data_IF_679388043367
#
_entry.id   IF_679388043367
#
_cell.length_a   1.000
_cell.length_b   1.000
_cell.length_c   1.000
_cell.angle_alpha   90.00
_cell.angle_beta   90.00
_cell.angle_gamma   90.00
#
_symmetry.space_group_name_H-M   'P 1'
#
loop_
_entity.id
_entity.type
_entity.pdbx_description
1 polymer ?
#
# COMPACT_ATOMS: atom_id res chain seq x y z
N UNK A 1 28.17 14.45 31.79
CA UNK A 1 29.20 13.72 30.38
C UNK A 1 28.48 12.68 29.90
N UNK A 2 27.85 11.70 31.10
CA UNK A 2 27.25 10.11 30.54
C UNK A 2 25.73 10.84 29.57
N UNK A 3 25.46 12.14 29.60
CA UNK A 3 24.00 12.25 28.60
C UNK A 3 25.13 12.78 27.13
N UNK A 4 26.19 13.39 27.15
CA UNK A 4 26.64 13.65 26.01
C UNK A 4 27.58 12.03 25.16
N UNK A 5 27.75 11.03 25.94
CA UNK A 5 28.04 9.73 25.25
C UNK A 5 27.04 9.01 24.76
N UNK A 6 25.27 9.56 25.37
CA UNK A 6 24.22 8.61 24.75
C UNK A 6 24.20 9.45 23.53
N UNK A 7 23.74 10.64 23.49
CA UNK A 7 23.98 11.53 22.30
C UNK A 7 24.83 11.09 20.88
N UNK A 8 26.05 11.05 20.95
CA UNK A 8 27.32 10.23 20.17
C UNK A 8 26.66 9.67 19.92
N UNK A 9 26.46 8.33 20.32
CA UNK A 9 26.24 7.07 19.98
C UNK A 9 24.89 7.10 18.81
N UNK A 10 24.13 7.72 18.93
CA UNK A 10 22.52 7.70 18.08
C UNK A 10 23.42 8.65 16.30
N UNK A 11 24.16 9.13 16.49
CA UNK A 11 24.58 9.68 15.27
C UNK A 11 25.63 8.84 14.39
N UNK A 12 25.52 7.59 14.70
CA UNK A 12 25.90 6.30 14.09
C UNK A 12 25.20 6.33 12.26
N UNK A 13 24.74 6.21 11.08
CA UNK A 13 23.90 6.03 10.30
C UNK A 13 24.66 4.40 9.52
N UNK A 14 23.62 3.62 10.64
CA UNK A 14 24.25 2.39 10.06
C UNK A 14 24.07 2.50 8.21
N UNK A 15 24.95 2.70 7.80
CA UNK A 15 24.84 2.61 6.30
C UNK A 15 25.20 0.68 5.76
N UNK A 16 23.68 0.30 5.97
CA UNK A 16 23.45 -0.96 5.38
C UNK A 16 23.02 -1.31 4.16
N UNK A 17 24.10 -1.06 3.64
CA UNK A 17 24.38 -1.69 2.03
C UNK A 17 24.07 -3.15 1.95
N UNK A 18 22.24 -3.11 1.40
CA UNK A 18 21.71 -4.11 0.99
C UNK A 18 22.07 -4.92 -0.33
N UNK A 19 22.62 -5.87 -0.07
CA UNK A 19 23.46 -6.38 -0.99
C UNK A 19 22.47 -8.01 -1.41
N UNK A 20 21.56 -7.68 -2.22
CA UNK A 20 20.98 -8.75 -2.87
C UNK A 20 21.92 -10.35 -3.04
N UNK A 21 22.02 -11.14 -2.67
CA UNK A 21 22.86 -12.42 -2.63
C UNK A 21 21.59 -13.71 -3.52
N UNK A 22 21.96 -14.11 -4.43
CA UNK A 22 21.38 -14.92 -5.08
C UNK A 22 21.97 -16.36 -5.04
N UNK A 23 21.13 -17.11 -4.10
CA UNK A 23 21.27 -18.79 -3.12
C UNK A 23 20.73 -19.18 -3.78
N UNK A 24 21.58 -20.82 -4.00
CA UNK A 24 20.39 -21.95 -4.87
C UNK A 24 20.02 -23.14 -3.68
N UNK A 25 18.97 -23.08 -3.34
CA UNK A 25 18.31 -24.07 -2.96
C UNK A 25 18.92 -25.61 -3.28
N UNK A 26 18.94 -26.64 -2.04
CA UNK A 26 19.33 -28.16 -2.35
C UNK A 26 18.46 -28.63 -3.56
N UNK A 27 17.20 -28.59 -3.74
CA UNK A 27 16.32 -28.64 -5.07
C UNK A 27 16.40 -28.06 -6.32
N UNK A 28 17.73 -27.20 -6.30
CA UNK A 28 17.69 -26.29 -7.71
C UNK A 28 16.93 -25.02 -7.68
N UNK A 29 16.09 -24.63 -6.06
CA UNK A 29 15.43 -23.26 -6.66
C UNK A 29 16.45 -22.28 -6.40
N UNK A 30 15.74 -21.06 -6.80
CA UNK A 30 17.02 -19.97 -6.80
C UNK A 30 16.20 -19.05 -6.13
N UNK A 31 16.59 -18.96 -4.34
CA UNK A 31 16.13 -17.76 -3.79
C UNK A 31 17.16 -16.33 -3.67
N UNK A 32 16.45 -14.92 -3.74
CA UNK A 32 17.27 -14.16 -3.03
C UNK A 32 17.04 -13.35 -1.51
N UNK A 33 18.34 -13.24 -1.33
CA UNK A 33 18.43 -13.40 0.25
C UNK A 33 19.49 -12.36 0.49
N UNK A 34 18.88 -11.04 1.49
CA UNK A 34 19.74 -9.69 2.16
C UNK A 34 21.20 -10.20 3.27
N UNK A 35 20.95 -11.86 3.24
CA UNK A 35 22.16 -12.06 4.02
C UNK A 35 23.23 -13.84 3.27
N UNK A 36 24.17 -13.79 2.86
CA UNK A 36 24.84 -14.51 2.15
C UNK A 36 24.75 -16.31 2.31
N UNK A 37 24.38 -16.63 1.65
CA UNK A 37 23.80 -17.74 1.99
C UNK A 37 24.97 -18.60 2.05
N UNK A 38 26.30 -18.49 1.72
CA UNK A 38 27.28 -19.53 2.06
C UNK A 38 28.82 -19.07 2.35
N UNK A 39 29.69 -19.67 2.76
CA UNK A 39 30.90 -18.35 3.02
C UNK A 39 31.95 -18.46 1.89
N UNK A 40 31.66 -18.64 0.82
CA UNK A 40 31.98 -18.66 -0.94
C UNK A 40 31.15 -18.02 -1.69
N UNK A 41 29.97 -17.31 -1.00
CA UNK A 41 28.89 -16.65 -1.79
C UNK A 41 29.79 -15.40 -2.46
N UNK A 42 29.83 -14.96 -3.95
CA UNK A 42 30.28 -14.06 -4.31
C UNK A 42 29.19 -12.80 -4.63
N UNK A 43 29.19 -12.00 -3.93
CA UNK A 43 28.50 -10.69 -4.10
C UNK A 43 28.25 -10.30 -5.62
N UNK A 44 26.96 -10.84 -5.97
CA UNK A 44 26.32 -9.98 -7.42
C UNK A 44 26.20 -8.54 -7.42
N UNK A 45 26.88 -7.98 -7.90
CA UNK A 45 26.60 -6.23 -8.37
C UNK A 45 25.55 -5.72 -9.17
N UNK A 46 24.44 -5.39 -8.34
CA UNK A 46 23.53 -4.99 -8.99
C UNK A 46 24.24 -3.87 -10.00
N UNK A 47 23.88 -4.34 -11.07
CA UNK A 47 24.01 -2.76 -12.38
C UNK A 47 23.66 -2.16 -12.12
N UNK A 48 24.23 -0.94 -11.77
CA UNK A 48 23.57 0.95 -11.26
C UNK A 48 22.72 1.20 -12.24
N UNK A 49 21.80 1.23 -12.25
CA UNK A 49 20.58 1.77 -13.29
C UNK A 49 21.13 3.42 -12.89
N UNK A 50 21.88 4.03 -13.97
CA UNK A 50 22.23 5.33 -14.48
C UNK A 50 20.54 5.66 -14.39
N UNK A 51 20.54 6.87 -12.97
CA UNK A 51 19.34 7.89 -13.60
C UNK A 51 19.49 8.46 -14.83
N UNK A 52 18.56 8.87 -15.76
CA UNK A 52 18.53 8.91 -16.90
C UNK A 52 18.35 10.57 -17.18
N UNK A 53 19.41 11.02 -17.18
CA UNK A 53 19.04 13.06 -17.62
C UNK A 53 18.65 12.83 -19.22
N UNK A 54 18.28 13.81 -19.26
CA UNK A 54 17.34 14.05 -20.52
C UNK A 54 18.43 14.39 -21.63
N UNK A 55 17.99 13.34 -23.24
CA UNK A 55 18.18 13.83 -24.22
C UNK A 55 19.41 13.89 -25.12
N UNK A 56 20.15 13.20 -25.64
CA UNK A 56 20.71 13.35 -27.35
C UNK A 56 20.47 12.11 -27.98
N UNK A 57 19.72 12.09 -29.40
CA UNK A 57 19.73 10.90 -29.95
C UNK A 57 21.33 10.78 -31.14
N UNK A 58 21.38 9.71 -31.54
CA UNK A 58 21.40 9.54 -32.62
C UNK A 58 20.89 7.98 -33.25
N UNK A 59 20.63 8.00 -34.65
CA UNK A 59 20.70 6.85 -35.58
C UNK A 59 20.70 5.25 -35.56
N UNK A 60 19.57 4.82 -36.01
CA UNK A 60 19.67 3.67 -37.18
C UNK A 60 20.74 2.92 -37.13
N UNK A 61 20.45 1.51 -36.89
CA UNK A 61 21.05 0.07 -37.56
C UNK A 61 19.61 -0.61 -37.87
N UNK A 62 19.20 -0.50 -39.51
CA UNK A 62 18.35 -1.26 -40.09
C UNK A 62 19.31 -3.02 -39.67
N UNK A 63 18.46 -4.60 -39.46
CA UNK A 63 18.60 -5.27 -39.58
C UNK A 63 17.21 -6.07 -39.72
N UNK A 64 16.91 -6.23 -40.61
CA UNK A 64 15.72 -7.22 -40.98
C UNK A 64 16.49 -8.07 -41.95
N UNK A 65 16.39 -9.28 -43.10
CA UNK A 65 15.44 -9.74 -42.66
C UNK A 65 15.46 -11.77 -41.91
N UNK A 66 14.37 -12.08 -41.43
CA UNK A 66 14.44 -13.73 -41.49
C UNK A 66 12.92 -13.85 -41.33
N UNK A 67 12.12 -14.26 -42.72
CA UNK A 67 10.81 -14.38 -43.12
C UNK A 67 10.64 -15.98 -42.65
N UNK A 68 9.76 -16.33 -41.76
CA UNK A 68 8.90 -17.63 -40.77
C UNK A 68 7.96 -17.25 -40.13
N UNK A 69 6.83 -16.62 -40.61
CA UNK A 69 5.57 -16.44 -40.29
C UNK A 69 4.98 -17.67 -40.93
N UNK A 70 4.32 -18.80 -40.34
CA UNK A 70 2.80 -18.85 -40.30
C UNK A 70 1.85 -17.70 -40.37
N UNK A 71 1.34 -17.43 -40.89
CA UNK A 71 0.10 -16.19 -40.94
C UNK A 71 -1.30 -16.50 -39.92
N UNK A 72 -0.66 -17.38 -39.00
CA UNK A 72 -1.98 -17.60 -37.85
C UNK A 72 -1.51 -16.79 -36.92
N UNK A 73 -0.40 -17.18 -36.15
CA UNK A 73 0.27 -16.66 -34.76
C UNK A 73 0.11 -15.65 -33.97
N UNK A 74 0.90 -14.73 -35.10
CA UNK A 74 1.33 -13.22 -35.40
C UNK A 74 0.06 -12.60 -34.25
N UNK A 75 -0.95 -12.88 -34.83
CA UNK A 75 -2.41 -11.84 -34.35
C UNK A 75 -3.03 -12.74 -33.06
N UNK A 76 -2.79 -13.76 -32.83
CA UNK A 76 -3.01 -14.27 -31.51
C UNK A 76 -2.02 -13.65 -30.36
N UNK A 77 -1.22 -14.03 -31.03
CA UNK A 77 -0.46 -13.54 -29.74
C UNK A 77 -0.19 -11.94 -29.14
N UNK A 78 -0.13 -10.94 -30.71
CA UNK A 78 -0.59 -9.69 -30.64
C UNK A 78 -2.16 -9.50 -29.37
N UNK A 79 -3.09 -10.19 -29.71
CA UNK A 79 -4.25 -10.09 -29.22
C UNK A 79 -4.07 -10.30 -27.64
N UNK A 80 -3.22 -11.30 -27.20
CA UNK A 80 -3.41 -11.51 -26.17
C UNK A 80 -2.47 -10.94 -25.43
N UNK A 81 -1.03 -9.93 -25.60
CA UNK A 81 -0.46 -9.27 -25.34
C UNK A 81 -1.46 -8.38 -24.79
N UNK A 82 -2.02 -7.89 -25.62
CA UNK A 82 -3.29 -6.18 -25.46
C UNK A 82 -4.03 -6.63 -24.50
N UNK A 83 -4.73 -8.03 -24.19
CA UNK A 83 -5.90 -8.67 -22.97
C UNK A 83 -5.18 -8.71 -22.06
N UNK A 84 -3.47 -9.20 -22.02
CA UNK A 84 -2.93 -8.89 -20.73
C UNK A 84 -2.68 -7.33 -19.75
N UNK A 85 -2.56 -6.38 -20.96
CA UNK A 85 -2.58 -5.09 -21.11
C UNK A 85 -3.56 -4.49 -20.14
N UNK A 86 -4.44 -5.11 -21.00
CA UNK A 86 -5.75 -4.16 -20.27
C UNK A 86 -6.35 -4.67 -19.26
N UNK A 87 -5.56 -5.88 -18.72
CA UNK A 87 -5.99 -6.62 -17.45
C UNK A 87 -5.54 -6.06 -16.17
N UNK A 88 -3.94 -5.66 -16.93
CA UNK A 88 -3.53 -4.82 -16.16
C UNK A 88 -3.33 -2.89 -15.67
N UNK A 89 -3.88 -2.95 -16.17
CA UNK A 89 -4.58 -1.93 -16.70
C UNK A 89 -5.76 -1.13 -15.60
N UNK A 90 -6.94 -2.73 -15.95
CA UNK A 90 -8.18 -2.52 -14.33
C UNK A 90 -7.50 -2.95 -13.37
N UNK A 91 -6.62 -4.22 -12.75
CA UNK A 91 -6.05 -3.82 -11.97
C UNK A 91 -5.93 -2.86 -10.67
N UNK A 92 -4.63 -1.78 -11.94
CA UNK A 92 -3.97 -0.67 -11.54
C UNK A 92 -5.40 0.42 -11.19
N UNK A 93 -6.50 0.46 -11.80
CA UNK A 93 -7.26 1.41 -11.63
C UNK A 93 -8.27 0.91 -10.17
N UNK A 94 -8.63 -0.48 -10.05
CA UNK A 94 -9.28 -0.75 -8.98
C UNK A 94 -8.80 -0.37 -7.74
N UNK A 95 -7.24 -0.75 -7.81
CA UNK A 95 -6.51 -0.52 -6.55
C UNK A 95 -6.28 0.65 -6.43
N UNK A 96 -6.54 2.01 -7.42
CA UNK A 96 -6.37 2.86 -7.02
C UNK A 96 -7.62 3.65 -6.58
N UNK A 97 -8.98 2.82 -7.20
CA UNK A 97 -10.04 3.17 -6.49
C UNK A 97 -10.35 2.83 -5.54
N UNK A 98 -9.92 1.65 -4.69
CA UNK A 98 -10.03 0.98 -3.31
C UNK A 98 -8.70 2.06 -2.34
N UNK A 99 -8.32 2.95 -2.77
CA UNK A 99 -7.46 3.98 -2.41
C UNK A 99 -7.86 5.11 -2.08
N UNK A 100 -8.76 5.69 -3.25
CA UNK A 100 -9.64 6.90 -3.08
C UNK A 100 -10.83 6.63 -2.11
N UNK A 101 -11.55 5.44 -2.47
CA UNK A 101 -12.23 5.07 -1.64
C UNK A 101 -11.98 5.23 0.31
N UNK A 102 -10.94 4.55 0.55
CA UNK A 102 -10.25 4.39 1.43
C UNK A 102 -9.85 5.58 2.30
N UNK A 103 -9.29 6.69 1.58
CA UNK A 103 -9.22 8.13 1.96
C UNK A 103 -10.06 8.52 2.09
N UNK A 104 -11.69 8.94 1.72
CA UNK A 104 -12.65 9.62 1.40
C UNK A 104 -13.94 8.82 2.64
N UNK A 105 -13.77 7.67 2.95
CA UNK A 105 -14.21 7.29 3.82
C UNK A 105 -13.63 7.04 5.34
N UNK A 106 -12.46 6.92 5.40
CA UNK A 106 -11.83 7.36 6.78
C UNK A 106 -11.00 8.78 6.91
N UNK A 107 -10.88 9.33 6.15
CA UNK A 107 -10.57 10.93 6.46
C UNK A 107 -11.75 11.52 7.40
N UNK A 108 -12.63 12.09 6.59
CA UNK A 108 -14.27 12.43 7.33
C UNK A 108 -14.80 11.46 8.92
N UNK A 109 -14.56 10.62 9.02
CA UNK A 109 -14.87 9.35 9.83
C UNK A 109 -13.99 9.69 11.52
N UNK A 110 -12.29 9.80 10.78
CA UNK A 110 -11.20 9.65 11.44
C UNK A 110 -11.73 11.34 12.42
N UNK A 111 -12.02 12.50 11.67
CA UNK A 111 -12.11 13.61 12.47
C UNK A 111 -13.27 14.10 13.20
N UNK A 112 -14.78 13.13 12.71
CA UNK A 112 -15.71 12.83 13.77
C UNK A 112 -15.52 11.97 15.09
N UNK A 113 -14.68 11.25 14.81
CA UNK A 113 -14.26 10.26 15.88
C UNK A 113 -13.25 11.01 16.69
N UNK A 114 -12.24 12.00 16.24
CA UNK A 114 -11.41 12.97 17.18
C UNK A 114 -12.08 14.39 17.92
N UNK A 115 -12.87 14.67 17.09
CA UNK A 115 -13.98 15.78 17.81
C UNK A 115 -14.54 14.81 18.76
N UNK A 116 -15.31 14.03 18.74
CA UNK A 116 -16.09 13.55 20.04
C UNK A 116 -15.30 12.94 20.66
N UNK A 117 -14.11 12.64 20.59
CA UNK A 117 -13.25 12.36 21.84
C UNK A 117 -12.55 13.52 22.59
N UNK A 118 -12.05 14.45 21.77
CA UNK A 118 -11.91 16.28 22.34
C UNK A 118 -12.87 16.02 23.56
N UNK A 119 -14.30 16.19 23.18
CA UNK A 119 -15.71 16.31 24.04
C UNK A 119 -15.54 15.31 25.06
N UNK A 120 -15.61 14.32 24.95
CA UNK A 120 -15.29 13.20 26.11
C UNK A 120 -14.31 13.85 27.55
N UNK A 121 -12.91 14.05 26.75
CA UNK A 121 -12.27 15.06 27.92
C UNK A 121 -12.62 15.99 28.44
N UNK A 122 -12.84 16.70 27.65
CA UNK A 122 -13.72 18.37 28.54
C UNK A 122 -14.51 17.93 29.53
N UNK A 123 -15.28 16.71 29.13
CA UNK A 123 -16.67 16.11 30.12
C UNK A 123 -15.98 15.57 31.05
N UNK A 124 -14.82 14.53 30.81
CA UNK A 124 -14.03 14.20 31.68
C UNK A 124 -13.28 15.22 33.41
N UNK A 125 -12.88 16.37 32.95
CA UNK A 125 -12.70 17.51 33.39
C UNK A 125 -13.93 18.17 34.48
N UNK A 126 -15.03 18.20 33.67
CA UNK A 126 -16.50 18.62 34.06
C UNK A 126 -16.49 17.56 34.97
N UNK A 127 -16.26 16.38 35.11
CA UNK A 127 -17.01 15.55 36.24
C UNK A 127 -15.63 15.42 37.28
N UNK A 128 -14.59 15.68 37.20
CA UNK A 128 -13.77 15.56 38.09
C UNK A 128 -13.91 16.80 38.89
N UNK A 129 -14.23 17.77 38.51
CA UNK A 129 -15.33 18.86 39.83
C UNK A 129 -16.53 19.42 39.65
N UNK A 130 -17.27 17.73 39.81
CA UNK A 130 -18.77 17.80 39.78
C UNK A 130 -18.83 17.80 41.28
N UNK A 131 -19.81 18.44 41.68
CA UNK A 131 -19.64 19.35 42.96
C UNK A 131 -20.89 17.94 43.64
N UNK A 132 -21.44 17.57 43.30
CA UNK A 132 -22.75 16.44 43.16
C UNK A 132 -22.94 15.71 42.62
N UNK A 133 -23.32 14.02 43.24
CA UNK A 133 -23.41 13.33 42.72
C UNK A 133 -24.26 12.82 41.46
N UNK A 134 -25.89 13.98 41.32
CA UNK A 134 -26.50 14.03 40.43
C UNK A 134 -25.94 14.35 38.84
N UNK A 135 -25.09 15.40 39.03
CA UNK A 135 -24.10 15.98 37.82
C UNK A 135 -23.57 15.15 37.45
N UNK A 136 -22.63 14.65 38.78
CA UNK A 136 -21.82 13.62 38.11
C UNK A 136 -22.20 12.59 37.29
N UNK A 137 -23.76 11.92 37.90
CA UNK A 137 -24.31 11.08 36.78
C UNK A 137 -24.73 10.94 35.64
N UNK A 138 -24.98 12.69 35.87
CA UNK A 138 -25.55 13.39 33.85
C UNK A 138 -24.41 13.02 32.61
N UNK A 139 -23.22 13.42 33.72
CA UNK A 139 -21.95 13.76 32.62
C UNK A 139 -21.52 12.39 32.53
N UNK A 140 -21.30 11.21 32.94
CA UNK A 140 -21.19 10.16 33.04
C UNK A 140 -22.11 9.37 31.93
N UNK A 141 -23.61 9.85 31.91
CA UNK A 141 -24.35 9.17 31.12
C UNK A 141 -24.29 9.80 29.73
N UNK A 142 -23.18 11.27 29.63
CA UNK A 142 -23.37 11.61 28.56
C UNK A 142 -21.75 11.54 27.86
N UNK A 143 -21.26 10.78 28.52
CA UNK A 143 -19.77 10.20 28.21
C UNK A 143 -20.60 9.03 27.46
N UNK A 144 -21.20 8.10 27.97
CA UNK A 144 -21.38 7.01 27.07
C UNK A 144 -22.04 6.74 26.41
N UNK A 145 -22.69 8.28 25.83
CA UNK A 145 -23.73 8.60 24.48
C UNK A 145 -23.03 8.95 23.55
N UNK A 146 -21.56 9.63 23.92
CA UNK A 146 -20.14 9.69 22.60
C UNK A 146 -19.47 8.34 22.37
N UNK A 147 -19.39 7.64 23.48
CA UNK A 147 -18.78 5.89 23.19
C UNK A 147 -19.65 5.29 22.35
N UNK A 148 -21.01 5.35 22.68
CA UNK A 148 -22.13 5.01 21.44
C UNK A 148 -21.76 5.54 19.81
N UNK A 149 -21.94 6.95 20.38
CA UNK A 149 -21.46 7.51 18.90
C UNK A 149 -20.26 7.40 18.47
N UNK A 150 -19.21 6.54 18.75
CA UNK A 150 -17.87 6.98 18.25
C UNK A 150 -18.14 5.14 17.80
N UNK A 151 -18.87 3.95 18.33
CA UNK A 151 -19.16 2.94 18.23
C UNK A 151 -19.54 3.02 16.74
N UNK A 152 -20.79 3.61 16.60
CA UNK A 152 -21.85 3.82 15.24
C UNK A 152 -21.09 4.25 14.11
N UNK A 153 -19.93 5.37 14.75
CA UNK A 153 -19.19 6.14 13.42
C UNK A 153 -18.45 4.97 12.83
N UNK A 154 -17.80 4.02 13.72
CA UNK A 154 -16.70 2.90 12.92
C UNK A 154 -17.98 2.17 12.28
N UNK A 155 -18.70 1.45 12.78
CA UNK A 155 -19.57 0.51 12.16
C UNK A 155 -20.30 1.25 10.44
N UNK A 156 -20.18 2.23 10.77
CA UNK A 156 -20.83 3.28 9.22
C UNK A 156 -19.75 3.12 8.57
N UNK A 157 -18.38 3.31 8.68
CA UNK A 157 -17.33 3.60 8.25
C UNK A 157 -17.00 1.96 7.55
N UNK A 158 -16.85 0.98 8.42
CA UNK A 158 -17.07 0.26 7.92
C UNK A 158 -17.46 -0.95 6.42
N UNK A 159 -18.92 -0.43 6.87
CA UNK A 159 -20.19 -0.72 6.11
C UNK A 159 -19.96 0.11 4.72
N UNK A 160 -19.77 1.46 4.97
CA UNK A 160 -19.38 2.35 3.41
C UNK A 160 -18.22 1.76 2.85
N UNK A 161 -16.67 0.88 3.86
CA UNK A 161 -15.46 0.66 2.84
C UNK A 161 -16.16 -0.64 2.07
N UNK A 162 -16.51 -1.56 2.84
CA UNK A 162 -16.94 -3.04 2.24
C UNK A 162 -18.08 -2.51 1.03
N UNK A 163 -18.86 -1.48 1.00
CA UNK A 163 -19.64 -1.41 -0.26
C UNK A 163 -18.45 -0.32 -1.62
N UNK A 164 -17.99 0.34 -0.92
CA UNK A 164 -17.45 0.78 -1.80
C UNK A 164 -16.34 0.02 -2.54
N UNK A 165 -15.35 -1.15 -1.89
CA UNK A 165 -14.70 -1.97 -2.63
C UNK A 165 -15.48 -3.05 -3.17
N UNK A 166 -16.71 -3.26 -3.25
CA UNK A 166 -17.42 -3.73 -3.75
C UNK A 166 -17.43 -3.83 -5.58
N UNK A 167 -18.48 -1.77 -5.26
CA UNK A 167 -18.57 -0.87 -6.54
C UNK A 167 -16.92 -0.51 -7.44
N UNK A 168 -16.19 -0.70 -6.93
CA UNK A 168 -14.49 -0.75 -7.82
C UNK A 168 -14.14 -2.26 -7.84
N UNK A 169 -14.69 -2.87 -7.74
CA UNK A 169 -14.62 -4.42 -8.47
C UNK A 169 -15.53 -4.72 -9.05
N UNK A 170 -16.64 -3.92 -9.00
CA UNK A 170 -17.79 -4.47 -10.34
C UNK A 170 -17.67 -3.69 -11.40
N UNK A 171 -17.18 -2.16 -11.44
CA UNK A 171 -16.08 -1.53 -12.26
C UNK A 171 -15.10 -1.67 -12.84
N UNK A 172 -14.34 -2.54 -12.32
CA UNK A 172 -12.77 -2.75 -12.97
C UNK A 172 -13.01 -4.81 -13.56
N UNK A 173 -13.84 -5.40 -13.03
CA UNK A 173 -14.46 -6.43 -13.57
C UNK A 173 -13.97 -6.62 -15.21
N UNK A 174 -13.57 -7.74 -15.29
CA UNK A 174 -12.79 -7.85 -16.56
C UNK A 174 -14.65 -8.39 -17.45
N UNK A 175 -14.23 -7.77 -18.55
CA UNK A 175 -15.39 -8.65 -19.43
C UNK A 175 -15.43 -10.19 -19.59
N UNK A 176 -16.41 -10.74 -19.31
CA UNK A 176 -16.30 -12.55 -19.56
C UNK A 176 -16.28 -12.56 -21.30
N UNK A 177 -15.24 -13.02 -21.40
CA UNK A 177 -15.46 -13.53 -23.01
C UNK A 177 -16.04 -14.62 -22.94
N UNK A 178 -17.49 -14.78 -23.36
CA UNK A 178 -18.12 -16.14 -23.52
C UNK A 178 -17.63 -17.21 -24.33
N UNK A 179 -16.92 -18.21 -23.60
CA UNK A 179 -16.33 -19.45 -24.37
C UNK A 179 -17.55 -19.79 -25.47
N UNK A 180 -17.03 -19.52 -26.99
CA UNK A 180 -17.96 -20.08 -27.92
C UNK A 180 -17.48 -21.67 -28.27
#
# INVERSE_FOLDING_TARGET
>A
MRAFLIVLLLLLPASAFAQVYKCKGKSGETMYSENPCDARAEPMKLREHSVPTPVVAPAASTSEPTAGEEPGQASESASAAAANSELEANRAAERTCIANATASVYGPSNDRVSTLQQQMTMLGEQLANAPDAERSQALRTRMATFRQAITREHGNAHTQMTAARQRCLDMHRPAQTPAR
#
